data_IF_807419305461
#
_entry.id   IF_807419305461
#
_cell.length_a   1.000
_cell.length_b   1.000
_cell.length_c   1.000
_cell.angle_alpha   90.00
_cell.angle_beta   90.00
_cell.angle_gamma   90.00
#
_symmetry.space_group_name_H-M   'P 1'
#
loop_
_entity.id
_entity.type
_entity.pdbx_description
1 polymer ?
#
# COMPACT_ATOMS: atom_id res chain seq x y z
N UNK A 1 26.38 -20.91 -7.17
CA UNK A 1 25.04 -20.82 -7.97
C UNK A 1 23.70 -20.78 -7.31
N UNK A 2 23.79 -22.54 -6.92
CA UNK A 2 22.65 -22.64 -5.78
C UNK A 2 21.63 -22.00 -5.29
N UNK A 3 22.50 -21.67 -4.19
CA UNK A 3 22.33 -20.41 -3.26
C UNK A 3 22.29 -19.22 -3.49
N UNK A 4 22.43 -19.07 -4.69
CA UNK A 4 21.70 -17.78 -5.40
C UNK A 4 20.41 -17.62 -5.45
N UNK A 5 20.43 -18.79 -6.52
CA UNK A 5 19.08 -18.89 -6.91
C UNK A 5 17.77 -19.05 -5.99
N UNK A 6 18.16 -19.64 -4.78
CA UNK A 6 17.42 -20.17 -3.36
C UNK A 6 17.15 -18.44 -2.88
N UNK A 7 17.97 -17.91 -2.34
CA UNK A 7 17.75 -17.04 -1.77
C UNK A 7 17.49 -15.51 -2.14
N UNK A 8 17.75 -15.86 -3.57
CA UNK A 8 16.93 -14.54 -4.53
C UNK A 8 15.19 -14.28 -4.14
N UNK A 9 14.73 -15.36 -4.56
CA UNK A 9 13.39 -15.64 -4.65
C UNK A 9 12.71 -15.40 -2.86
N UNK A 10 13.51 -15.74 -1.82
CA UNK A 10 13.14 -16.00 -0.81
C UNK A 10 13.19 -14.22 0.08
N UNK A 11 14.22 -13.35 -0.74
CA UNK A 11 14.31 -11.98 -0.70
C UNK A 11 13.10 -10.98 -0.99
N UNK A 12 13.08 -11.47 -2.53
CA UNK A 12 11.76 -10.53 -3.23
C UNK A 12 10.88 -11.11 -2.84
N UNK A 13 9.99 -12.45 -2.79
CA UNK A 13 8.59 -12.75 -1.95
C UNK A 13 8.60 -12.54 -0.79
N UNK A 14 9.74 -12.80 0.09
CA UNK A 14 9.55 -12.87 1.69
C UNK A 14 9.67 -11.52 2.20
N UNK A 15 10.84 -10.45 1.89
CA UNK A 15 10.16 -8.78 2.16
C UNK A 15 9.85 -7.92 0.99
N UNK A 16 11.00 -7.57 0.01
CA UNK A 16 10.24 -6.64 -0.94
C UNK A 16 9.37 -6.64 -1.48
N UNK A 17 8.26 -7.48 -2.01
CA UNK A 17 7.14 -7.65 -2.44
C UNK A 17 5.91 -7.39 -1.51
N UNK A 18 6.25 -8.36 0.01
CA UNK A 18 5.11 -7.93 0.73
C UNK A 18 5.94 -6.21 1.89
N UNK A 19 6.66 -5.74 2.10
CA UNK A 19 6.98 -5.05 2.22
C UNK A 19 6.53 -3.69 1.32
N UNK A 20 6.91 -4.00 -0.01
CA UNK A 20 6.25 -2.79 -0.93
C UNK A 20 5.21 -2.55 -0.88
N UNK A 21 4.05 -3.93 -0.68
CA UNK A 21 2.57 -3.80 -0.88
C UNK A 21 2.21 -3.17 0.44
N UNK A 22 2.73 -3.71 1.45
CA UNK A 22 2.21 -3.28 2.98
C UNK A 22 2.73 -1.07 2.72
N UNK A 23 3.64 -1.03 2.24
CA UNK A 23 3.66 0.75 1.97
C UNK A 23 2.71 1.06 1.35
N UNK A 24 2.52 0.95 -0.17
CA UNK A 24 1.27 1.01 -0.99
C UNK A 24 -0.01 1.05 0.04
N UNK A 25 -0.26 0.02 0.60
CA UNK A 25 -1.58 -0.32 1.75
C UNK A 25 -1.64 1.11 2.46
N UNK A 26 -0.48 1.41 3.13
CA UNK A 26 -0.39 2.45 4.57
C UNK A 26 -0.58 3.73 3.31
N UNK A 27 0.00 3.95 2.31
CA UNK A 27 -0.31 5.56 1.49
C UNK A 27 -1.50 5.14 0.96
N UNK A 28 -2.00 4.04 0.33
CA UNK A 28 -3.58 4.38 0.08
C UNK A 28 -4.51 4.84 1.33
N UNK A 29 -4.37 4.12 2.52
CA UNK A 29 -4.90 4.27 3.70
C UNK A 29 -4.87 5.78 3.96
N UNK A 30 -3.52 6.47 3.96
CA UNK A 30 -3.39 7.73 4.31
C UNK A 30 -4.45 8.65 3.47
N UNK A 31 -3.70 8.38 2.10
CA UNK A 31 -4.64 9.36 0.99
C UNK A 31 -6.13 9.09 0.91
N UNK A 32 -6.51 7.94 1.30
CA UNK A 32 -8.14 8.16 1.78
C UNK A 32 -8.89 9.18 2.93
N UNK A 33 -7.80 9.79 3.40
CA UNK A 33 -8.30 11.02 4.57
C UNK A 33 -7.61 12.04 3.84
N UNK A 34 -8.77 13.17 3.99
CA UNK A 34 -8.53 14.18 3.96
C UNK A 34 -7.28 15.03 4.53
N UNK A 35 -6.67 15.41 3.94
CA UNK A 35 -5.11 16.50 5.56
C UNK A 35 -6.07 17.80 5.32
N UNK A 36 -6.77 17.95 5.13
CA UNK A 36 -7.31 19.80 5.43
C UNK A 36 -8.54 19.17 7.03
N UNK A 37 -9.77 18.25 6.71
CA UNK A 37 -10.70 18.05 7.45
C UNK A 37 -10.51 16.35 8.13
N UNK A 38 -9.94 15.72 7.99
CA UNK A 38 -9.78 14.31 8.49
C UNK A 38 -10.68 13.39 8.08
N UNK A 39 -11.69 13.66 7.21
CA UNK A 39 -12.53 12.78 6.77
C UNK A 39 -12.01 11.79 5.74
N UNK A 40 -12.93 10.96 5.53
CA UNK A 40 -12.66 9.77 4.48
C UNK A 40 -12.96 10.53 2.77
N UNK A 41 -11.82 10.06 1.99
CA UNK A 41 -12.27 10.62 0.82
C UNK A 41 -13.41 10.18 0.31
N UNK A 42 -13.94 9.02 0.49
CA UNK A 42 -14.81 8.65 -0.11
C UNK A 42 -16.39 8.67 0.62
N UNK A 43 -16.34 9.31 1.65
CA UNK A 43 -17.71 10.29 1.99
C UNK A 43 -17.73 11.71 1.32
N UNK A 44 -16.43 12.49 1.43
CA UNK A 44 -16.66 13.04 -0.44
C UNK A 44 -17.08 12.54 -1.62
N UNK A 45 -16.73 11.89 -2.39
CA UNK A 45 -17.16 11.14 -3.17
C UNK A 45 -18.54 11.03 -3.49
N UNK A 46 -19.19 10.50 -2.42
CA UNK A 46 -20.71 10.46 -2.06
C UNK A 46 -21.82 11.39 -1.82
N UNK A 47 -20.61 12.44 -1.77
CA UNK A 47 -21.57 14.33 -1.44
C UNK A 47 -21.34 14.43 -2.20
N UNK A 48 -20.42 14.34 -3.54
CA UNK A 48 -20.72 15.09 -4.63
C UNK A 48 -21.56 14.25 -5.74
N UNK A 49 -21.87 12.97 -5.41
CA UNK A 49 -22.62 12.17 -6.60
C UNK A 49 -24.37 12.39 -6.26
N UNK A 50 -24.73 12.96 -5.27
CA UNK A 50 -25.97 13.38 -4.34
C UNK A 50 -26.54 14.54 -4.67
#
# INVERSE_FOLDING_TARGET
MLVVSEIVPMIVFGGLVPGFLLGLLAFRVKSRWCPRCGQSTEALRRADDR
#
